data_IF_792850116009
#
_entry.id   IF_792850116009
#
_cell.length_a   1.000
_cell.length_b   1.000
_cell.length_c   1.000
_cell.angle_alpha   90.00
_cell.angle_beta   90.00
_cell.angle_gamma   90.00
#
_symmetry.space_group_name_H-M   'P 1'
#
loop_
_entity.id
_entity.type
_entity.pdbx_description
1 polymer ?
#
# COMPACT_ATOMS: atom_id res chain seq x y z
N UNK A 1 1.46 -0.78 -17.51
CA UNK A 1 0.37 -1.33 -17.46
C UNK A 1 0.56 -1.87 -15.62
N UNK A 2 -0.26 -1.19 -14.32
CA UNK A 2 -0.05 -2.02 -13.14
C UNK A 2 -0.91 -2.83 -12.88
N UNK A 3 -0.69 -4.44 -12.70
CA UNK A 3 -1.31 -5.45 -12.25
C UNK A 3 -1.34 -5.59 -10.72
N UNK A 4 -2.11 -6.09 -9.61
CA UNK A 4 -2.37 -6.56 -8.96
C UNK A 4 -2.77 -7.63 -8.38
N UNK A 5 -2.19 -8.64 -7.67
CA UNK A 5 -2.01 -10.12 -7.15
C UNK A 5 -3.57 -10.44 -6.55
N UNK A 6 -4.43 -10.91 -6.63
CA UNK A 6 -5.38 -11.24 -6.08
C UNK A 6 -5.22 -12.21 -4.70
N UNK A 7 -5.41 -11.79 -3.77
CA UNK A 7 -5.42 -13.01 -2.31
C UNK A 7 -6.64 -13.94 -2.29
N UNK A 8 -6.48 -14.55 -1.02
CA UNK A 8 -7.67 -15.29 -0.59
C UNK A 8 -7.86 -14.39 0.52
N UNK A 9 -8.37 -15.18 1.06
CA UNK A 9 -8.95 -14.96 2.98
C UNK A 9 -8.17 -14.74 3.65
N UNK A 10 -7.00 -16.11 3.14
CA UNK A 10 -5.69 -16.20 4.29
C UNK A 10 -4.86 -15.15 3.92
N UNK A 11 -5.11 -14.19 3.05
CA UNK A 11 -4.17 -13.33 2.63
C UNK A 11 -2.82 -14.14 1.55
N UNK A 12 -3.00 -14.92 1.24
CA UNK A 12 -2.18 -15.67 0.27
C UNK A 12 -2.57 -15.57 -1.14
N UNK A 13 -1.69 -15.16 -1.93
CA UNK A 13 -1.83 -14.84 -3.80
C UNK A 13 -2.31 -15.95 -4.06
N UNK A 14 -3.40 -15.82 -4.68
CA UNK A 14 -4.15 -17.22 -5.35
C UNK A 14 -3.75 -17.62 -6.66
N UNK A 15 -2.56 -16.69 -7.42
CA UNK A 15 -1.89 -16.94 -8.65
C UNK A 15 -2.76 -16.29 -9.80
N UNK A 16 -3.62 -15.31 -9.18
CA UNK A 16 -4.11 -14.87 -10.61
C UNK A 16 -4.04 -13.04 -9.76
N UNK A 17 -3.79 -12.61 -10.71
CA UNK A 17 -3.74 -11.17 -11.33
C UNK A 17 -4.78 -10.41 -11.84
N UNK A 18 -5.27 -9.22 -11.52
CA UNK A 18 -6.19 -8.13 -12.24
C UNK A 18 -4.99 -6.68 -12.58
N UNK A 19 -5.80 -6.43 -13.53
CA UNK A 19 -5.42 -4.93 -13.62
C UNK A 19 -5.39 -3.86 -12.68
N UNK A 20 -4.97 -2.73 -12.59
CA UNK A 20 -5.03 -2.18 -11.43
C UNK A 20 -6.75 -1.41 -12.05
N UNK A 21 -7.43 -0.70 -11.11
CA UNK A 21 -8.70 -0.58 -10.87
C UNK A 21 -9.64 -1.33 -11.88
N UNK A 22 -9.84 -2.43 -12.13
CA UNK A 22 -10.75 -3.40 -12.93
C UNK A 22 -11.89 -3.36 -12.14
N UNK A 23 -11.45 -3.65 -10.87
CA UNK A 23 -12.51 -4.00 -9.50
C UNK A 23 -13.50 -5.18 -9.76
N UNK A 24 -13.15 -6.40 -10.24
CA UNK A 24 -13.08 -7.56 -11.26
C UNK A 24 -13.23 -8.77 -9.71
N UNK A 25 -12.86 -8.49 -8.17
CA UNK A 25 -13.27 -8.71 -7.31
C UNK A 25 -14.42 -9.31 -7.25
N UNK A 26 -14.23 -11.08 -6.57
CA UNK A 26 -15.40 -11.66 -6.36
C UNK A 26 -15.72 -11.76 -4.58
N UNK A 27 -16.30 -12.60 -3.95
CA UNK A 27 -16.52 -12.60 -2.78
C UNK A 27 -15.68 -13.79 -2.46
N UNK A 28 -14.64 -13.01 -1.20
CA UNK A 28 -13.45 -14.21 -0.93
C UNK A 28 -12.28 -13.42 -1.58
N UNK A 29 -11.87 -12.94 -2.42
CA UNK A 29 -11.19 -12.17 -3.32
C UNK A 29 -10.68 -10.39 -2.70
N UNK A 30 -9.55 -10.39 -2.72
CA UNK A 30 -9.02 -9.29 -2.15
C UNK A 30 -7.54 -9.17 -2.81
N UNK A 31 -7.21 -7.44 -2.84
CA UNK A 31 -5.99 -7.15 -3.29
C UNK A 31 -4.77 -6.31 -1.85
N UNK A 32 -4.23 -6.32 -1.98
CA UNK A 32 -3.52 -5.33 -0.83
C UNK A 32 -3.10 -4.41 -1.24
N UNK A 33 -3.43 -3.92 0.02
CA UNK A 33 -3.01 -2.32 0.20
C UNK A 33 -2.21 -2.00 1.24
N UNK A 34 -1.33 -1.25 1.16
CA UNK A 34 0.00 -1.74 2.26
C UNK A 34 0.05 0.60 2.55
N UNK A 35 0.49 0.66 4.18
CA UNK A 35 0.79 1.73 4.42
C UNK A 35 1.96 1.95 5.27
N UNK A 36 2.65 2.78 5.00
CA UNK A 36 4.11 3.01 5.60
C UNK A 36 4.09 4.03 6.52
N UNK A 37 4.43 4.07 7.62
CA UNK A 37 4.21 5.10 8.34
C UNK A 37 5.62 5.35 9.14
N UNK A 38 6.62 6.48 8.70
CA UNK A 38 7.85 6.65 9.12
C UNK A 38 7.58 7.87 10.20
N UNK A 39 8.41 7.28 11.54
CA UNK A 39 8.29 7.75 12.69
C UNK A 39 9.92 8.25 13.11
N UNK A 40 9.79 9.57 13.25
CA UNK A 40 11.66 9.48 14.21
C UNK A 40 11.67 9.36 15.60
N UNK A 41 12.63 9.74 16.17
CA UNK A 41 12.17 8.80 17.67
C UNK A 41 12.56 9.81 18.91
N UNK A 42 12.18 11.12 18.11
CA UNK A 42 10.98 12.10 18.78
C UNK A 42 9.39 11.94 19.23
N UNK A 43 9.19 11.08 18.31
CA UNK A 43 7.13 10.93 18.40
C UNK A 43 7.19 11.21 17.42
N UNK A 44 8.02 12.35 16.10
CA UNK A 44 6.95 12.66 15.23
C UNK A 44 6.78 11.71 13.87
N UNK A 45 6.02 12.09 13.02
CA UNK A 45 5.32 11.55 12.06
C UNK A 45 5.59 11.89 10.62
N UNK A 46 5.88 11.66 9.80
CA UNK A 46 5.74 12.22 8.40
C UNK A 46 4.74 12.02 7.77
N UNK A 47 3.66 12.70 7.67
CA UNK A 47 2.82 13.08 6.47
C UNK A 47 3.11 13.93 5.30
N UNK A 48 2.16 13.41 4.13
CA UNK A 48 2.28 14.31 3.14
C UNK A 48 0.60 14.72 3.05
N UNK A 49 0.82 15.75 1.63
CA UNK A 49 -0.67 15.80 1.45
C UNK A 49 -0.97 15.90 -0.16
N UNK A 50 -1.61 15.06 -0.57
CA UNK A 50 -2.19 14.95 -1.43
C UNK A 50 -2.44 15.97 -2.17
N UNK A 51 -2.00 16.18 -3.51
CA UNK A 51 -2.11 17.04 -4.54
C UNK A 51 -3.73 17.45 -5.21
N UNK A 52 -3.90 18.98 -5.36
CA UNK A 52 -4.84 19.03 -5.22
C UNK A 52 -6.02 18.02 -6.48
N UNK A 53 -4.99 18.09 -7.94
CA UNK A 53 -5.51 16.87 -9.11
C UNK A 53 -5.88 16.07 -8.42
N UNK A 54 -5.74 15.31 -7.97
CA UNK A 54 -6.26 13.83 -7.34
C UNK A 54 -7.56 13.43 -7.83
N UNK A 55 -7.60 12.39 -7.85
CA UNK A 55 -9.45 11.94 -8.36
C UNK A 55 -10.09 11.67 -6.53
N UNK A 56 -9.40 11.11 -5.60
CA UNK A 56 -10.05 10.75 -4.44
C UNK A 56 -9.39 11.76 -3.23
N UNK A 57 -9.76 12.35 -2.13
CA UNK A 57 -9.52 13.11 -1.62
C UNK A 57 -8.44 14.29 -1.53
N UNK A 58 -8.76 15.11 -2.47
CA UNK A 58 -7.31 16.21 -3.08
C UNK A 58 -6.93 17.04 -1.81
N UNK A 59 -6.13 17.36 -1.76
CA UNK A 59 -5.27 18.02 -0.56
C UNK A 59 -5.48 17.62 0.65
N UNK A 60 -5.94 15.94 1.54
CA UNK A 60 -6.07 15.77 2.49
C UNK A 60 -4.45 15.06 2.79
N UNK A 61 -4.15 15.45 3.77
CA UNK A 61 -3.29 14.90 4.85
C UNK A 61 -3.05 13.46 4.52
N UNK A 62 -2.28 12.36 4.36
CA UNK A 62 -2.00 11.45 4.92
C UNK A 62 -0.63 10.79 5.01
N UNK A 63 -0.47 9.86 5.39
CA UNK A 63 1.02 8.70 5.37
C UNK A 63 1.00 7.88 3.88
N UNK A 64 2.50 7.55 3.53
CA UNK A 64 2.52 7.16 2.61
C UNK A 64 2.01 5.73 2.32
N UNK A 65 1.31 4.95 0.89
CA UNK A 65 0.54 3.95 0.80
C UNK A 65 0.28 3.63 -0.57
N UNK A 66 -0.34 2.65 -1.00
CA UNK A 66 -0.63 2.09 -1.79
C UNK A 66 -0.68 0.79 -2.17
N UNK A 67 -1.30 0.39 -3.87
CA UNK A 67 -2.07 -0.81 -3.74
C UNK A 67 -0.28 -1.67 -3.77
N UNK A 68 -0.09 -2.96 -3.65
CA UNK A 68 1.14 -3.52 -3.94
C UNK A 68 0.68 -3.78 -5.29
N UNK A 69 1.61 -3.98 -5.93
CA UNK A 69 1.74 -4.61 -7.13
C UNK A 69 2.11 -6.02 -7.52
N UNK A 70 1.67 -6.82 -8.48
CA UNK A 70 1.65 -8.35 -9.10
C UNK A 70 2.96 -8.33 -9.08
N UNK A 71 3.13 -9.67 -7.65
CA UNK A 71 4.88 -10.29 -7.52
C UNK A 71 5.58 -9.09 -6.44
N UNK A 72 5.01 -8.24 -5.93
CA UNK A 72 5.65 -7.48 -4.70
C UNK A 72 4.99 -8.29 -3.49
N UNK A 73 5.81 -8.71 -2.40
CA UNK A 73 5.38 -8.82 -1.03
C UNK A 73 4.89 -7.54 -0.36
N UNK A 74 4.26 -7.19 0.61
CA UNK A 74 4.01 -6.06 1.40
C UNK A 74 4.84 -5.60 1.85
N UNK A 75 6.19 -5.87 2.61
CA UNK A 75 7.54 -5.31 2.72
C UNK A 75 8.36 -4.76 1.72
N UNK A 76 8.24 -5.34 0.65
CA UNK A 76 8.80 -4.28 -0.63
C UNK A 76 7.94 -3.65 -1.43
N UNK A 77 6.44 -3.36 -0.87
CA UNK A 77 5.32 -2.87 -1.61
C UNK A 77 5.79 -1.22 -0.80
N UNK A 78 5.81 -1.47 0.47
CA UNK A 78 5.32 -0.28 1.19
C UNK A 78 6.97 0.64 1.52
N UNK A 79 8.11 -0.51 0.92
CA UNK A 79 9.44 0.68 0.86
C UNK A 79 9.41 0.95 -0.08
N UNK A 80 8.69 0.76 -1.48
CA UNK A 80 8.34 1.34 -2.55
C UNK A 80 8.01 2.97 -2.70
N UNK A 81 6.42 2.50 -2.09
CA UNK A 81 5.42 3.63 -1.61
C UNK A 81 6.49 4.52 -0.99
N UNK A 82 6.89 4.32 -0.23
CA UNK A 82 7.60 5.56 0.85
C UNK A 82 8.61 6.12 -0.27
N UNK A 83 9.40 5.26 -0.63
CA UNK A 83 10.56 5.87 -1.66
C UNK A 83 9.71 6.83 -2.79
N UNK A 84 9.12 6.51 -3.45
CA UNK A 84 7.98 7.40 -4.58
C UNK A 84 7.19 8.78 -4.02
N UNK A 85 6.26 8.55 -2.55
CA UNK A 85 5.95 9.45 -2.33
C UNK A 85 7.19 10.88 -1.51
N UNK A 86 7.85 10.11 -0.92
CA UNK A 86 8.69 10.87 -0.33
C UNK A 86 9.92 10.94 -0.52
N UNK A 87 10.43 10.04 -1.22
CA UNK A 87 12.38 10.24 -1.84
C UNK A 87 13.04 9.18 -0.68
N UNK A 88 12.85 8.79 0.51
CA UNK A 88 13.36 8.54 1.78
C UNK A 88 13.14 6.75 1.21
N UNK A 89 14.79 6.04 1.76
CA UNK A 89 14.95 4.50 1.35
C UNK A 89 14.73 4.15 2.71
N UNK A 90 14.15 3.85 3.28
CA UNK A 90 13.16 3.01 4.38
C UNK A 90 13.94 1.47 4.76
N UNK A 91 14.60 1.08 4.02
CA UNK A 91 15.49 -0.23 3.99
C UNK A 91 16.49 0.01 5.75
N UNK A 92 16.48 -1.50 6.23
CA UNK A 92 17.27 -0.74 7.57
C UNK A 92 16.65 -0.22 8.25
N UNK A 93 15.56 0.16 8.07
CA UNK A 93 15.16 0.62 9.63
C UNK A 93 14.04 0.08 10.04
N UNK A 94 14.15 0.01 11.82
CA UNK A 94 13.19 -0.94 12.61
C UNK A 94 11.78 -1.08 12.00
N UNK A 95 11.01 -1.87 11.95
CA UNK A 95 9.98 -2.26 10.72
C UNK A 95 8.60 -3.06 12.36
N UNK A 96 8.09 -2.40 11.96
CA UNK A 96 6.63 -3.20 12.80
C UNK A 96 6.01 -3.15 11.79
N UNK A 97 4.99 -5.13 11.85
CA UNK A 97 4.60 -5.32 10.62
C UNK A 97 2.86 -5.03 11.45
N UNK A 98 1.57 -4.75 10.97
CA UNK A 98 0.74 -5.06 11.05
C UNK A 98 -0.29 -5.62 9.73
N UNK A 99 -0.99 -6.62 9.50
CA UNK A 99 -1.54 -7.22 8.79
C UNK A 99 -2.92 -7.59 8.66
N UNK A 100 -4.17 -6.47 8.05
CA UNK A 100 -5.41 -6.61 8.42
C UNK A 100 -5.89 -6.98 6.70
N UNK A 101 -6.87 -7.86 6.80
CA UNK A 101 -7.84 -7.89 6.24
C UNK A 101 -9.05 -7.35 6.10
N UNK A 102 -9.92 -6.61 5.94
CA UNK A 102 -10.94 -5.53 5.51
C UNK A 102 -12.09 -6.61 4.53
N UNK A 103 -13.56 -6.29 4.57
CA UNK A 103 -14.41 -6.64 3.06
C UNK A 103 -15.31 -5.68 3.33
N UNK A 104 -15.91 -4.95 2.22
CA UNK A 104 -16.47 -4.12 1.87
C UNK A 104 -17.79 -4.39 1.07
#
# INVERSE_FOLDING_TARGET
MEFWDIYDKDKKPTGRTMKRNDWCLKDGEYHLTVLGVVARPDGTFLITKRVMTKAWAPGWWEVSGGAAQAGEESYEAVLREVKEETGLDARGCSFLYILNTREF
#
